data_IF_673817980512
#
_entry.id   IF_673817980512
#
_cell.length_a   1.000
_cell.length_b   1.000
_cell.length_c   1.000
_cell.angle_alpha   90.00
_cell.angle_beta   90.00
_cell.angle_gamma   90.00
#
_symmetry.space_group_name_H-M   'P 1'
#
loop_
_entity.id
_entity.type
_entity.pdbx_description
1 polymer ?
#
# COMPACT_ATOMS: atom_id res chain seq x y z
N UNK A 1 11.84 -0.30 12.10
CA UNK A 1 11.27 1.10 12.00
C UNK A 1 10.15 0.79 12.81
N UNK A 2 9.49 0.84 13.85
CA UNK A 2 7.78 0.73 14.59
C UNK A 2 7.58 1.84 14.39
N UNK A 3 5.97 1.02 13.68
CA UNK A 3 4.90 2.64 13.78
C UNK A 3 4.30 2.21 15.01
N UNK A 4 4.00 3.86 15.72
CA UNK A 4 3.24 4.25 16.83
C UNK A 4 2.44 3.40 17.46
N UNK A 5 1.76 2.40 16.75
CA UNK A 5 0.71 1.56 17.32
C UNK A 5 1.20 -0.43 16.89
N UNK A 6 2.64 -0.41 17.00
CA UNK A 6 3.21 -1.83 16.86
C UNK A 6 2.86 -2.27 15.59
N UNK A 7 2.51 -1.53 14.45
CA UNK A 7 2.30 -2.62 13.28
C UNK A 7 3.69 -2.45 12.58
N UNK A 8 4.16 -3.49 12.01
CA UNK A 8 5.16 -3.53 11.11
C UNK A 8 5.21 -3.08 10.04
N UNK A 9 4.23 -3.29 9.51
CA UNK A 9 3.86 -3.09 7.68
C UNK A 9 2.11 -2.27 7.49
N UNK A 10 2.31 -1.24 7.24
CA UNK A 10 0.68 -0.32 6.45
C UNK A 10 1.03 -0.07 5.26
N UNK A 11 -0.03 -0.07 4.59
CA UNK A 11 -0.59 0.36 3.65
C UNK A 11 -2.17 1.74 3.69
N UNK A 12 -1.77 2.71 3.04
CA UNK A 12 -2.51 3.88 2.77
C UNK A 12 -2.98 3.67 1.50
N UNK A 13 -4.89 3.63 1.66
CA UNK A 13 -5.26 3.58 0.30
C UNK A 13 -5.98 5.01 -0.14
N UNK A 14 -6.61 4.77 -1.60
CA UNK A 14 -7.39 5.87 -1.45
C UNK A 14 -8.60 5.15 -0.79
N UNK A 15 -10.00 6.26 -0.69
CA UNK A 15 -11.18 5.76 -0.61
C UNK A 15 -11.84 5.83 -1.47
N UNK A 16 -12.35 5.89 -2.73
CA UNK A 16 -12.37 6.88 -3.67
C UNK A 16 -12.74 5.46 -4.86
N UNK A 17 -11.96 4.06 -4.82
CA UNK A 17 -12.01 3.40 -5.51
C UNK A 17 -12.54 1.75 -4.79
N UNK A 18 -14.07 1.80 -4.52
CA UNK A 18 -14.68 0.74 -4.08
C UNK A 18 -14.45 -0.91 -4.79
N UNK A 19 -14.04 -0.40 -6.04
CA UNK A 19 -13.79 -1.87 -6.63
C UNK A 19 -12.22 -2.33 -7.44
N UNK A 20 -11.26 -1.70 -6.33
CA UNK A 20 -10.13 -2.20 -6.28
C UNK A 20 -10.07 -3.30 -5.83
N UNK A 21 -9.18 -4.30 -6.89
CA UNK A 21 -9.18 -5.82 -6.19
C UNK A 21 -8.04 -5.77 -4.92
N UNK A 22 -8.97 -6.47 -4.13
CA UNK A 22 -8.00 -6.67 -2.95
C UNK A 22 -6.05 -7.25 -3.14
N UNK A 23 -6.52 -7.90 -3.92
CA UNK A 23 -4.68 -8.88 -4.64
C UNK A 23 -3.88 -7.40 -4.32
N UNK A 24 -4.34 -6.25 -4.95
CA UNK A 24 -3.20 -4.87 -5.00
C UNK A 24 -2.88 -4.84 -3.48
N UNK A 25 -3.66 -4.97 -2.03
CA UNK A 25 -3.34 -4.72 -1.26
C UNK A 25 -2.32 -5.99 -0.85
N UNK A 26 -2.89 -6.69 -0.86
CA UNK A 26 -1.89 -8.36 -0.21
C UNK A 26 -0.47 -8.05 -1.24
N UNK A 27 -0.36 -7.78 -2.75
CA UNK A 27 0.72 -7.87 -3.11
C UNK A 27 1.61 -6.72 -2.54
N UNK A 28 1.29 -5.26 -2.71
CA UNK A 28 2.01 -4.69 -1.61
C UNK A 28 2.27 -4.75 -0.36
N UNK A 29 1.49 -5.75 0.63
CA UNK A 29 2.29 -6.04 2.15
C UNK A 29 3.26 -7.08 1.65
N UNK A 30 3.47 -7.92 0.68
CA UNK A 30 4.68 -9.06 0.41
C UNK A 30 5.87 -8.58 -0.17
N UNK A 31 5.24 -6.94 -0.87
CA UNK A 31 6.51 -6.11 -1.43
C UNK A 31 7.30 -5.85 -0.13
N UNK A 32 6.66 -5.33 0.72
CA UNK A 32 7.31 -4.74 1.88
C UNK A 32 8.84 -5.86 2.85
N UNK A 33 7.97 -6.89 2.76
CA UNK A 33 8.82 -7.95 2.97
C UNK A 33 10.58 -7.51 2.21
N UNK A 34 10.38 -7.02 1.19
CA UNK A 34 11.98 -6.73 0.43
C UNK A 34 12.00 -5.42 0.03
N UNK A 35 11.45 -4.27 0.36
CA UNK A 35 11.55 -3.12 0.03
C UNK A 35 11.00 -2.03 1.50
N UNK A 36 11.16 -0.77 1.35
CA UNK A 36 11.39 -0.40 2.24
C UNK A 36 10.07 0.38 2.52
N UNK A 37 9.72 0.52 0.91
CA UNK A 37 8.05 1.08 0.25
C UNK A 37 7.88 0.86 -0.78
N UNK A 38 6.51 1.32 -0.73
CA UNK A 38 5.69 0.29 -2.07
C UNK A 38 4.66 1.38 -2.37
N UNK A 39 4.30 1.74 -3.58
CA UNK A 39 3.65 2.52 -4.29
C UNK A 39 2.68 1.65 -5.56
N UNK A 40 1.57 2.08 -5.54
CA UNK A 40 0.65 1.47 -6.47
C UNK A 40 -0.12 2.64 -7.31
N UNK A 41 0.50 2.94 -9.08
CA UNK A 41 0.31 4.17 -9.09
C UNK A 41 -0.86 3.59 -10.15
N UNK A 42 -1.21 4.99 -10.56
CA UNK A 42 -2.55 5.14 -11.37
C UNK A 42 -1.80 5.81 -12.56
N UNK A 43 -3.23 5.20 -13.74
CA UNK A 43 -3.16 5.73 -14.96
C UNK A 43 -2.61 7.54 -15.47
N UNK A 44 -3.24 8.46 -14.39
CA UNK A 44 -3.18 9.94 -14.15
C UNK A 44 -2.02 10.56 -13.59
N UNK A 45 -1.27 9.58 -13.31
CA UNK A 45 0.03 10.09 -12.87
C UNK A 45 -0.17 10.14 -11.02
N UNK A 46 -0.73 9.64 -10.50
CA UNK A 46 -1.37 9.48 -9.06
C UNK A 46 -1.09 8.39 -8.35
N UNK A 47 -1.42 8.19 -7.50
CA UNK A 47 -0.78 6.72 -6.46
C UNK A 47 -2.18 6.30 -5.95
N UNK A 48 -2.93 5.33 -5.82
CA UNK A 48 -3.92 4.93 -5.09
C UNK A 48 -3.56 4.15 -4.01
N UNK A 49 -2.15 3.64 -3.96
CA UNK A 49 -1.90 3.02 -2.41
C UNK A 49 -0.11 3.21 -2.26
N UNK A 50 0.13 3.38 -1.09
CA UNK A 50 1.21 4.10 -0.13
C UNK A 50 1.65 3.06 0.84
N UNK A 51 2.84 2.09 1.08
CA UNK A 51 3.27 1.02 1.72
C UNK A 51 4.24 1.54 2.65
N UNK A 52 4.52 1.46 4.14
CA UNK A 52 5.59 1.47 4.74
C UNK A 52 5.65 -0.09 5.53
#
# INVERSE_FOLDING_TARGET
>A
MELQQGYEKVVILDSDSPNLPSKYIYDGLECLDKTDAVIGPCLDGGYYLIGL
#
